data_IF_098289965385
#
_entry.id   IF_098289965385
#
_cell.length_a   1.000
_cell.length_b   1.000
_cell.length_c   1.000
_cell.angle_alpha   90.00
_cell.angle_beta   90.00
_cell.angle_gamma   90.00
#
_symmetry.space_group_name_H-M   'P 1'
#
loop_
_entity.id
_entity.type
_entity.pdbx_description
1 polymer ?
#
# COMPACT_ATOMS: atom_id res chain seq x y z
N UNK A 1 -18.64 -12.95 -2.99
CA UNK A 1 -17.58 -13.52 -2.90
C UNK A 1 -16.60 -13.49 -3.84
N UNK A 2 -15.12 -13.39 -4.05
CA UNK A 2 -13.57 -13.09 -4.89
C UNK A 2 -14.67 -12.25 -6.27
N UNK A 3 -15.73 -12.72 -7.30
CA UNK A 3 -16.20 -12.26 -8.04
C UNK A 3 -16.88 -10.67 -7.79
N UNK A 4 -17.58 -10.54 -6.85
CA UNK A 4 -17.87 -9.30 -6.23
C UNK A 4 -16.34 -7.95 -6.13
N UNK A 5 -15.65 -8.39 -5.44
CA UNK A 5 -14.16 -8.14 -4.81
C UNK A 5 -13.85 -7.15 -6.42
N UNK A 6 -14.29 -8.23 -7.22
CA UNK A 6 -13.22 -8.24 -8.68
C UNK A 6 -14.04 -6.88 -9.13
N UNK A 7 -15.31 -7.25 -9.05
CA UNK A 7 -16.52 -6.22 -9.91
C UNK A 7 -15.97 -4.83 -9.09
N UNK A 8 -16.14 -4.41 -7.56
CA UNK A 8 -16.01 -3.15 -6.77
C UNK A 8 -14.67 -2.67 -7.12
N UNK A 9 -13.42 -3.33 -8.15
CA UNK A 9 -12.52 -2.83 -8.27
C UNK A 9 -11.85 -2.20 -6.81
N UNK A 10 -12.48 -3.18 -5.65
CA UNK A 10 -11.36 -2.51 -4.24
C UNK A 10 -10.96 -3.72 -4.19
N UNK A 11 -9.38 -3.04 -3.54
CA UNK A 11 -8.44 -3.65 -2.70
C UNK A 11 -8.79 -3.75 -1.26
N UNK A 12 -9.43 -4.95 -0.76
CA UNK A 12 -9.75 -4.80 1.14
C UNK A 12 -8.36 -4.76 1.23
N UNK A 13 -8.68 -4.09 2.85
CA UNK A 13 -7.41 -3.95 3.35
C UNK A 13 -7.11 -5.88 4.21
N UNK A 14 -6.06 -6.29 3.94
CA UNK A 14 -5.88 -7.58 4.47
C UNK A 14 -6.04 -7.74 5.68
N UNK A 15 -5.75 -8.65 6.28
CA UNK A 15 -5.98 -8.78 8.09
C UNK A 15 -5.16 -10.68 7.88
N UNK A 16 -3.75 -10.37 9.20
CA UNK A 16 -2.82 -11.75 9.41
C UNK A 16 -4.22 -12.29 10.18
N UNK A 17 -4.64 -13.70 9.88
CA UNK A 17 -5.15 -14.64 10.37
C UNK A 17 -4.68 -16.22 10.58
N UNK A 18 -5.11 -17.16 10.95
CA UNK A 18 -4.63 -18.36 11.32
C UNK A 18 -4.47 -19.02 9.50
N UNK A 19 -4.72 -18.53 8.57
CA UNK A 19 -4.96 -19.35 7.34
C UNK A 19 -3.76 -19.08 6.73
N UNK A 20 -3.41 -17.68 7.27
CA UNK A 20 -1.76 -16.93 6.68
C UNK A 20 -0.74 -18.17 6.91
N UNK A 21 -0.42 -18.67 8.13
CA UNK A 21 0.62 -19.53 8.27
C UNK A 21 0.90 -20.43 7.19
N UNK A 22 0.23 -20.84 6.42
CA UNK A 22 0.23 -21.87 5.02
C UNK A 22 0.32 -21.20 3.83
N UNK A 23 -0.08 -19.95 4.13
CA UNK A 23 -0.24 -19.44 2.20
C UNK A 23 1.02 -19.31 1.87
N UNK A 24 0.88 -19.89 0.63
CA UNK A 24 1.75 -19.90 -0.15
C UNK A 24 1.99 -18.00 -0.61
N UNK A 25 1.18 -17.59 -0.48
CA UNK A 25 1.29 -15.81 -0.80
C UNK A 25 1.55 -15.21 0.00
N UNK A 26 2.90 -15.45 1.04
CA UNK A 26 2.37 -14.70 2.75
C UNK A 26 3.73 -13.62 2.35
N UNK A 27 4.76 -14.15 1.17
CA UNK A 27 5.55 -13.48 1.40
C UNK A 27 5.33 -12.56 -0.01
N UNK A 28 4.60 -12.26 -0.52
CA UNK A 28 4.05 -11.53 -1.36
C UNK A 28 3.25 -10.37 -1.35
N UNK A 29 1.75 -11.13 -0.28
CA UNK A 29 0.97 -10.54 1.04
C UNK A 29 1.62 -9.59 2.19
N UNK A 30 2.46 -10.00 2.51
CA UNK A 30 3.05 -9.64 3.68
C UNK A 30 2.10 -8.47 4.52
N UNK A 31 1.03 -9.19 5.37
CA UNK A 31 0.10 -8.64 5.97
C UNK A 31 -0.07 -8.15 7.10
N UNK A 32 1.44 -8.88 7.51
CA UNK A 32 2.06 -8.13 9.02
C UNK A 32 3.02 -6.25 9.14
N UNK A 33 3.80 -6.34 7.53
CA UNK A 33 3.90 -4.94 7.58
C UNK A 33 3.56 -3.70 7.57
N UNK A 34 2.15 -4.22 6.65
CA UNK A 34 1.14 -2.76 6.77
C UNK A 34 0.89 -2.41 8.40
N UNK A 35 0.98 -1.00 8.75
CA UNK A 35 0.72 -0.49 9.90
C UNK A 35 -0.83 -0.19 9.87
N UNK A 36 -1.52 -0.02 10.87
CA UNK A 36 -3.00 0.03 10.48
C UNK A 36 -3.28 1.55 9.98
N UNK A 37 -2.11 2.55 9.97
CA UNK A 37 -2.77 4.19 9.61
C UNK A 37 -1.60 4.02 7.58
N UNK A 38 -1.28 3.11 7.64
CA UNK A 38 -0.57 2.98 6.27
C UNK A 38 -0.68 2.67 4.91
N UNK A 39 -1.90 3.58 4.73
CA UNK A 39 -2.51 3.32 3.29
C UNK A 39 -1.71 4.43 1.97
N UNK A 40 -1.85 3.71 1.25
CA UNK A 40 -1.56 3.92 -0.06
C UNK A 40 -1.63 5.57 -0.53
N UNK A 41 -3.28 6.01 -0.29
CA UNK A 41 -3.54 7.38 -0.13
C UNK A 41 -2.64 8.37 0.24
N UNK A 42 -2.82 7.63 1.70
CA UNK A 42 -1.34 8.55 2.53
C UNK A 42 -0.15 8.67 2.64
N UNK A 43 0.70 7.30 1.62
CA UNK A 43 1.76 7.88 1.13
C UNK A 43 1.53 8.24 -0.02
N UNK A 44 1.24 8.52 -1.30
CA UNK A 44 0.87 9.29 -2.25
C UNK A 44 0.81 10.70 -2.14
N UNK A 45 0.37 11.13 -0.70
CA UNK A 45 0.17 12.38 -0.76
C UNK A 45 1.11 13.26 0.42
N UNK A 46 1.81 12.23 0.77
CA UNK A 46 3.60 12.72 1.68
C UNK A 46 4.39 12.67 0.31
N UNK A 47 4.29 11.82 -0.24
CA UNK A 47 5.36 11.77 -1.46
C UNK A 47 5.26 13.20 -2.53
N UNK A 48 3.94 13.69 -3.04
CA UNK A 48 3.60 14.84 -3.58
C UNK A 48 3.64 15.89 -2.81
N UNK A 49 3.37 16.11 -1.69
CA UNK A 49 3.26 17.69 -0.68
C UNK A 49 5.07 17.52 -0.87
N UNK A 50 6.00 16.58 -0.56
CA UNK A 50 7.37 16.24 -0.33
C UNK A 50 7.78 16.92 -1.77
N UNK A 51 7.59 16.12 -2.89
CA UNK A 51 8.12 16.77 -4.23
C UNK A 51 7.57 18.29 -4.23
N UNK A 52 6.43 18.84 -3.78
CA UNK A 52 6.12 20.19 -4.14
C UNK A 52 7.43 20.91 -3.38
N UNK A 53 7.69 20.65 -1.80
CA UNK A 53 8.04 21.23 -1.15
C UNK A 53 9.86 21.21 -1.23
N UNK A 54 10.62 20.08 -2.03
CA UNK A 54 11.16 20.25 -2.87
C UNK A 54 11.63 21.28 -3.98
N UNK A 55 12.58 22.08 -3.41
CA UNK A 55 12.52 23.46 -4.55
C UNK A 55 13.20 22.28 -5.71
N UNK A 56 13.16 23.49 -6.59
CA UNK A 56 13.97 22.51 -7.81
C UNK A 56 15.16 21.90 -7.95
N UNK A 57 15.39 20.86 -8.23
CA UNK A 57 17.11 20.31 -8.06
C UNK A 57 17.71 21.49 -8.84
N UNK A 58 18.70 22.05 -8.18
CA UNK A 58 20.23 22.82 -8.62
C UNK A 58 20.78 21.78 -9.74
N UNK A 59 20.10 22.54 -10.82
CA UNK A 59 20.65 22.23 -12.16
C UNK A 59 21.88 22.99 -12.25
N UNK A 60 23.01 22.59 -11.77
CA UNK A 60 23.98 22.82 -12.43
C UNK A 60 24.23 22.78 -13.69
N UNK A 61 24.56 24.05 -14.05
CA UNK A 61 25.03 24.42 -15.20
C UNK A 61 25.93 23.98 -16.29
#
# INVERSE_FOLDING_TARGET
ELHELIRSGHTPIERYARKCRRCSLLNLCMPKSLRPRATAARYLQQVIADSENAGPPDVEA
#
